data_IF_856953631045
#
_entry.id   IF_856953631045
#
_cell.length_a   1.000
_cell.length_b   1.000
_cell.length_c   1.000
_cell.angle_alpha   90.00
_cell.angle_beta   90.00
_cell.angle_gamma   90.00
#
_symmetry.space_group_name_H-M   'P 1'
#
loop_
_entity.id
_entity.type
_entity.pdbx_description
1 polymer ?
#
# COMPACT_ATOMS: atom_id res chain seq x y z
N UNK A 1 2.51 -20.36 -16.95
CA UNK A 1 2.92 -19.08 -16.49
C UNK A 1 1.75 -18.30 -15.71
N UNK A 2 1.67 -18.35 -14.82
CA UNK A 2 0.44 -18.22 -13.96
C UNK A 2 1.08 -17.27 -12.40
N UNK A 3 1.53 -16.62 -12.11
CA UNK A 3 2.69 -16.39 -11.25
C UNK A 3 2.08 -15.03 -10.73
N UNK A 4 1.62 -14.21 -11.52
CA UNK A 4 1.74 -12.71 -11.82
C UNK A 4 0.71 -12.33 -11.10
N UNK A 5 -0.43 -13.03 -10.75
CA UNK A 5 -1.16 -12.26 -10.02
C UNK A 5 -1.37 -13.31 -8.61
N UNK A 6 -0.92 -13.93 -7.90
CA UNK A 6 -1.41 -14.84 -6.95
C UNK A 6 -1.22 -13.82 -5.79
N UNK A 7 -0.90 -12.66 -5.82
CA UNK A 7 -0.49 -11.50 -4.58
C UNK A 7 -1.89 -10.82 -4.92
N UNK A 8 -2.46 -11.26 -5.93
CA UNK A 8 -4.43 -10.48 -5.83
C UNK A 8 -4.94 -11.14 -4.85
N UNK A 9 -4.83 -12.20 -4.63
CA UNK A 9 -5.40 -13.44 -3.34
C UNK A 9 -4.34 -13.18 -2.00
N UNK A 10 -3.09 -12.21 -1.78
CA UNK A 10 -2.89 -12.34 -0.44
C UNK A 10 -3.55 -11.33 0.58
N UNK A 11 -3.86 -11.75 1.89
CA UNK A 11 -4.81 -10.96 2.39
C UNK A 11 -4.19 -9.79 2.00
N UNK A 12 -5.30 -8.41 2.08
CA UNK A 12 -4.76 -6.80 2.44
C UNK A 12 -4.31 -6.36 3.53
N UNK A 13 -3.06 -5.96 3.54
CA UNK A 13 -2.63 -5.15 4.42
C UNK A 13 -3.83 -3.30 4.67
N UNK A 14 -3.87 -3.99 6.25
CA UNK A 14 -4.35 -2.33 6.45
C UNK A 14 -4.03 -1.10 7.01
N UNK A 15 -3.99 -0.17 6.70
CA UNK A 15 -3.41 0.95 7.31
C UNK A 15 -4.64 2.18 7.30
N UNK A 16 -4.38 2.72 8.07
CA UNK A 16 -4.76 3.82 8.46
C UNK A 16 -4.69 4.78 7.49
N UNK A 17 -5.62 5.51 7.18
CA UNK A 17 -6.26 6.98 6.10
C UNK A 17 -5.62 7.87 6.94
N UNK A 18 -5.47 8.15 7.86
CA UNK A 18 -5.68 9.07 8.30
C UNK A 18 -3.99 9.83 8.41
N UNK A 19 -3.72 11.32 7.75
CA UNK A 19 -2.55 11.74 7.59
C UNK A 19 -1.79 11.16 6.38
N UNK A 20 -2.49 10.02 5.67
CA UNK A 20 -1.60 9.76 4.25
C UNK A 20 -1.77 10.42 3.30
N UNK A 21 -0.73 10.69 2.72
CA UNK A 21 -0.46 11.16 1.34
C UNK A 21 -0.93 10.22 0.69
N UNK A 22 -1.74 10.28 -0.43
CA UNK A 22 -2.08 9.24 -1.48
C UNK A 22 -1.14 8.81 -2.82
N UNK A 23 -0.40 10.38 -3.03
CA UNK A 23 0.82 10.19 -3.92
C UNK A 23 1.57 9.37 -3.42
N UNK A 24 2.21 9.68 -1.78
CA UNK A 24 3.19 9.05 -1.51
C UNK A 24 3.49 7.71 -1.43
N UNK A 25 2.13 7.11 -0.67
CA UNK A 25 2.04 5.82 -0.72
C UNK A 25 1.52 4.90 -2.34
N UNK A 26 1.35 5.55 -2.83
CA UNK A 26 1.41 4.77 -4.66
C UNK A 26 2.75 5.50 -4.77
N UNK A 27 3.77 6.08 -5.20
CA UNK A 27 5.31 6.15 -5.17
C UNK A 27 5.88 4.99 -4.41
N UNK A 28 5.45 4.60 -3.10
CA UNK A 28 6.22 3.53 -2.49
C UNK A 28 5.59 2.48 -2.60
N UNK A 29 4.85 2.03 -3.19
CA UNK A 29 3.95 0.76 -3.78
C UNK A 29 4.05 0.66 -5.33
N UNK A 30 4.81 1.57 -5.92
CA UNK A 30 5.17 1.80 -7.22
C UNK A 30 6.96 1.10 -7.15
N UNK A 31 7.86 1.17 -6.49
CA UNK A 31 8.69 1.40 -5.95
C UNK A 31 9.34 0.06 -5.77
N UNK A 32 8.04 -0.30 -4.88
CA UNK A 32 8.58 -1.79 -4.14
C UNK A 32 7.58 -2.93 -5.22
N UNK A 33 6.99 -2.80 -5.47
CA UNK A 33 6.18 -4.08 -6.46
C UNK A 33 5.70 -3.91 -7.67
N UNK A 34 6.23 -2.39 -8.50
CA UNK A 34 6.31 -1.73 -10.07
C UNK A 34 4.97 -2.26 -10.62
N UNK A 35 3.89 -1.99 -9.85
CA UNK A 35 2.59 -1.95 -10.49
C UNK A 35 1.69 -3.42 -10.10
N UNK A 36 2.65 -4.23 -9.46
CA UNK A 36 1.90 -5.62 -8.62
C UNK A 36 1.38 -5.10 -7.65
N UNK A 37 0.32 -3.99 -7.93
CA UNK A 37 0.09 -3.97 -6.22
C UNK A 37 -1.89 -3.12 -6.62
N UNK A 38 -2.62 -3.67 -5.40
CA UNK A 38 -3.81 -3.17 -5.50
C UNK A 38 -4.36 -2.37 -4.34
N UNK A 39 -5.17 -1.29 -4.49
CA UNK A 39 -5.09 0.07 -2.94
C UNK A 39 -6.41 -0.19 -3.16
N UNK A 40 -7.55 -0.49 -1.92
CA UNK A 40 -8.82 0.04 -1.79
C UNK A 40 -8.85 0.81 -1.04
N UNK A 41 -9.43 2.21 -1.03
CA UNK A 41 -10.15 2.38 0.16
C UNK A 41 -11.32 2.47 1.29
N UNK A 42 -11.63 2.37 2.20
CA UNK A 42 -12.76 2.14 2.86
C UNK A 42 -12.79 3.11 4.16
N UNK A 43 -14.01 3.89 4.08
CA UNK A 43 -14.05 5.10 5.48
C UNK A 43 -12.84 5.47 5.41
N UNK A 44 -11.50 5.26 6.11
CA UNK A 44 -10.95 5.89 6.83
C UNK A 44 -9.10 4.93 6.34
N UNK A 45 -9.37 3.93 5.93
CA UNK A 45 -7.95 2.66 5.91
C UNK A 45 -8.14 2.41 4.54
N UNK A 46 -6.82 2.31 4.23
CA UNK A 46 -6.51 1.91 2.89
C UNK A 46 -5.80 0.29 3.21
N UNK A 47 -6.67 -0.09 2.26
CA UNK A 47 -6.27 -1.42 2.30
C UNK A 47 -5.84 -2.32 0.84
N UNK A 48 -4.57 -2.73 0.87
CA UNK A 48 -3.28 -2.92 0.06
C UNK A 48 -2.87 -4.13 0.21
N UNK A 49 -3.21 -4.89 -1.30
CA UNK A 49 -2.84 -6.50 -1.64
C UNK A 49 -1.33 -6.08 -2.80
N UNK A 50 -0.37 -6.53 -2.07
CA UNK A 50 0.69 -6.76 -3.18
C UNK A 50 1.23 -8.17 -2.84
N UNK A 51 2.51 -8.26 -3.32
CA UNK A 51 3.49 -9.67 -3.15
C UNK A 51 4.05 -9.34 -1.66
N UNK A 52 4.32 -8.41 -1.50
CA UNK A 52 4.20 -8.04 0.30
C UNK A 52 3.93 -7.13 0.68
N UNK A 53 4.21 -6.40 2.19
CA UNK A 53 3.94 -5.84 3.17
C UNK A 53 4.88 -4.59 3.01
N UNK A 54 4.38 -3.07 3.22
CA UNK A 54 4.95 -2.01 3.30
C UNK A 54 5.36 -2.22 4.98
N UNK A 55 7.17 -1.93 4.68
CA UNK A 55 7.41 -1.83 6.19
C UNK A 55 6.54 -0.79 7.16
N UNK A 56 6.74 -0.67 8.74
CA UNK A 56 5.91 0.16 9.26
C UNK A 56 6.86 2.11 8.81
N UNK A 57 8.38 1.64 8.44
CA UNK A 57 9.11 2.59 7.84
C UNK A 57 8.83 3.53 6.71
N UNK A 58 8.26 2.49 5.78
CA UNK A 58 7.69 3.08 4.65
C UNK A 58 5.97 3.63 4.56
N UNK A 59 5.28 2.88 5.33
CA UNK A 59 4.20 3.70 5.96
C UNK A 59 4.51 5.31 6.18
N UNK A 60 5.14 5.25 7.29
CA UNK A 60 5.76 6.22 7.78
C UNK A 60 6.31 7.93 7.24
N UNK A 61 6.80 7.23 5.77
CA UNK A 61 7.32 8.21 4.69
C UNK A 61 6.13 8.41 3.89
N UNK A 62 4.75 8.23 3.98
CA UNK A 62 3.71 8.10 3.63
C UNK A 62 2.67 9.09 4.28
N UNK A 63 3.00 9.42 5.39
CA UNK A 63 2.24 10.70 6.28
C UNK A 63 2.63 11.92 5.80
N UNK A 64 1.58 12.89 5.83
CA UNK A 64 2.10 14.25 6.28
C UNK A 64 2.83 14.90 6.81
N UNK A 65 4.17 15.29 6.69
CA UNK A 65 5.24 15.98 8.17
C UNK A 65 4.56 16.69 8.65
N UNK A 66 3.18 16.85 9.02
CA UNK A 66 2.64 18.60 9.28
C UNK A 66 1.56 17.64 10.78
N UNK A 67 2.45 16.71 11.49
CA UNK A 67 2.07 15.81 12.57
C UNK A 67 2.76 15.37 13.19
#
# INVERSE_FOLDING_TARGET
MRASQAWRNNPPQCISGEYIVPERLEAALKRNYQNQYAVEMRSNEYRIRAPGTLSETEIRTCYSLGY
#
